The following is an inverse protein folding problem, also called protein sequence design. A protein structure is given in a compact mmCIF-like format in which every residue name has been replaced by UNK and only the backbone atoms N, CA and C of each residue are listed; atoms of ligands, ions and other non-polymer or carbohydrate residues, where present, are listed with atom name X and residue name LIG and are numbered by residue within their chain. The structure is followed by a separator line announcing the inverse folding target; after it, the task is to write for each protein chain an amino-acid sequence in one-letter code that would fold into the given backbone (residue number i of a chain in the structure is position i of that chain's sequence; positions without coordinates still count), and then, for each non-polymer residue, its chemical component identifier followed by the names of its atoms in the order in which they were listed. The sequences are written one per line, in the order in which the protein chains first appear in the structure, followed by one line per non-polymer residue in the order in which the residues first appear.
data_IF_334325009738
#
_entry.id   IF_334325009738
#
_cell.length_a   1.000
_cell.length_b   1.000
_cell.length_c   1.000
_cell.angle_alpha   90.00
_cell.angle_beta   90.00
_cell.angle_gamma   90.00
#
_symmetry.space_group_name_H-M   'P 1'
#
loop_
_entity.id
_entity.type
_entity.pdbx_description
1 polymer ?
#
# COMPACT_ATOMS: atom_id res chain seq x y z
N UNK A 1 -27.21 -6.53 -3.27
CA UNK A 1 -26.95 -5.63 -2.58
C UNK A 1 -25.59 -5.05 -3.99
N UNK A 2 -26.22 -3.80 -4.38
CA UNK A 2 -25.00 -2.91 -5.05
C UNK A 2 -24.06 -2.51 -4.69
N UNK A 3 -22.75 -3.22 -4.99
CA UNK A 3 -21.61 -2.75 -4.29
C UNK A 3 -21.49 -1.16 -5.17
N UNK A 4 -21.43 -0.11 -4.80
CA UNK A 4 -21.01 0.70 -5.06
C UNK A 4 -19.90 0.82 -6.13
N UNK A 5 -19.99 1.21 -6.91
CA UNK A 5 -18.62 1.42 -8.05
C UNK A 5 -17.65 1.90 -7.71
N UNK A 6 -16.01 1.53 -7.43
CA UNK A 6 -15.19 2.10 -6.95
C UNK A 6 -14.46 3.43 -7.73
N UNK A 7 -14.08 4.16 -7.09
CA UNK A 7 -14.00 5.67 -7.22
C UNK A 7 -12.51 5.91 -7.53
N UNK A 8 -12.29 5.80 -8.50
CA UNK A 8 -10.75 6.51 -9.43
C UNK A 8 -10.26 7.56 -9.29
N UNK A 9 -9.67 8.53 -8.76
CA UNK A 9 -9.16 9.96 -8.72
C UNK A 9 -7.82 10.15 -9.74
N UNK A 10 -8.15 10.08 -10.56
CA UNK A 10 -6.92 10.56 -11.62
C UNK A 10 -6.54 11.84 -11.88
N UNK A 11 -4.85 12.23 -11.49
CA UNK A 11 -4.13 13.07 -11.63
C UNK A 11 -3.26 13.17 -12.43
N UNK A 12 -3.55 14.15 -13.67
CA UNK A 12 -2.30 14.32 -14.95
C UNK A 12 -3.28 15.82 -15.35
N UNK A 13 -1.83 16.39 -15.49
CA UNK A 13 -1.83 17.76 -16.46
C UNK A 13 -2.71 17.81 -18.01
N UNK A 14 -2.30 16.39 -18.04
CA UNK A 14 -3.10 16.55 -20.17
C UNK A 14 -4.23 15.84 -19.86
N UNK A 15 -5.10 16.36 -20.71
CA UNK A 15 -7.00 16.33 -20.71
C UNK A 15 -7.34 15.18 -21.43
N UNK A 16 -6.04 14.82 -22.74
CA UNK A 16 -6.00 13.94 -23.42
C UNK A 16 -6.44 12.74 -22.52
N UNK A 17 -5.11 12.57 -21.78
CA UNK A 17 -4.52 11.62 -20.66
C UNK A 17 -5.98 10.97 -19.84
N UNK A 18 -6.22 12.09 -19.19
CA UNK A 18 -7.34 12.26 -18.20
C UNK A 18 -8.83 11.89 -18.98
N UNK A 19 -8.71 12.27 -20.02
CA UNK A 19 -10.36 11.51 -21.05
C UNK A 19 -10.31 10.15 -21.12
N UNK A 20 -9.17 9.89 -21.83
CA UNK A 20 -8.53 8.19 -22.23
C UNK A 20 -8.67 7.23 -21.30
N UNK A 21 -8.31 7.74 -20.10
CA UNK A 21 -8.19 7.17 -19.23
C UNK A 21 -9.49 6.52 -18.74
N UNK A 22 -10.28 8.00 -18.14
CA UNK A 22 -11.30 7.94 -17.75
C UNK A 22 -12.45 7.01 -18.73
N UNK A 23 -12.76 6.93 -19.64
CA UNK A 23 -13.51 6.63 -20.75
C UNK A 23 -13.09 5.35 -20.36
N UNK A 24 -12.35 4.53 -20.60
CA UNK A 24 -11.63 3.35 -20.14
C UNK A 24 -11.57 2.85 -19.28
N UNK A 25 -11.45 3.53 -17.60
CA UNK A 25 -12.09 3.10 -16.73
C UNK A 25 -13.53 2.52 -16.46
N UNK A 26 -14.38 3.75 -16.67
CA UNK A 26 -15.84 3.62 -16.35
C UNK A 26 -16.22 2.74 -17.26
N UNK A 27 -15.94 2.45 -18.59
CA UNK A 27 -15.93 0.95 -19.03
C UNK A 27 -15.74 -0.42 -18.42
N UNK A 28 -14.91 0.03 -17.63
CA UNK A 28 -14.50 -1.45 -16.65
C UNK A 28 -15.86 -1.37 -15.32
N UNK A 29 -16.36 -0.14 -15.05
CA UNK A 29 -17.25 -0.41 -13.76
C UNK A 29 -17.28 0.60 -12.85
N UNK A 30 -15.51 1.44 -13.33
CA UNK A 30 -15.62 2.30 -12.09
C UNK A 30 -15.97 3.56 -12.02
N UNK A 31 -16.08 4.01 -11.26
CA UNK A 31 -16.61 5.28 -11.03
C UNK A 31 -15.01 6.69 -11.31
N UNK A 32 -14.92 7.30 -11.72
CA UNK A 32 -13.75 8.15 -12.34
C UNK A 32 -14.28 9.68 -11.95
N UNK A 33 -13.10 10.53 -11.69
CA UNK A 33 -13.22 11.71 -11.51
C UNK A 33 -11.56 12.21 -12.05
N UNK A 34 -11.84 13.22 -12.98
CA UNK A 34 -10.06 13.64 -13.51
C UNK A 34 -9.77 14.80 -13.40
N UNK A 35 -8.48 15.55 -12.50
CA UNK A 35 -7.90 16.62 -12.09
C UNK A 35 -6.72 17.03 -12.70
N UNK A 36 -6.41 18.20 -13.25
CA UNK A 36 -5.42 18.91 -13.41
C UNK A 36 -4.30 18.94 -12.60
N UNK A 37 -4.72 19.14 -11.35
CA UNK A 37 -3.33 19.58 -10.44
C UNK A 37 -3.54 19.54 -9.15
N UNK A 38 -2.64 19.50 -7.92
CA UNK A 38 -2.59 19.00 -6.59
C UNK A 38 -4.11 19.90 -6.27
N UNK A 39 -4.40 21.02 -6.70
CA UNK A 39 -5.67 21.95 -5.57
C UNK A 39 -6.94 21.10 -5.92
N UNK A 40 -7.10 20.61 -7.33
CA UNK A 40 -8.18 20.31 -7.39
C UNK A 40 -7.90 18.54 -6.98
N UNK A 41 -7.00 18.16 -6.93
CA UNK A 41 -6.82 16.58 -6.17
C UNK A 41 -7.48 16.44 -4.50
N UNK A 42 -6.66 17.89 -4.17
CA UNK A 42 -7.24 18.25 -2.53
C UNK A 42 -8.53 18.12 -2.63
N UNK A 43 -9.21 18.87 -2.93
CA UNK A 43 -10.79 19.14 -3.08
C UNK A 43 -11.48 17.99 -3.34
N UNK A 44 -11.25 17.05 -4.56
CA UNK A 44 -12.07 16.18 -4.89
C UNK A 44 -11.87 14.76 -3.31
N UNK A 45 -10.50 15.16 -2.92
CA UNK A 45 -10.34 14.36 -1.56
C UNK A 45 -10.93 14.16 -0.30
N UNK A 46 -11.23 15.75 -0.51
CA UNK A 46 -11.70 16.44 0.80
C UNK A 46 -13.51 16.29 1.10
N UNK A 47 -14.03 16.41 -0.44
CA UNK A 47 -15.69 16.07 -0.57
C UNK A 47 -16.19 14.73 -1.44
N UNK A 48 -15.34 13.55 -1.68
CA UNK A 48 -15.88 12.67 -1.85
C UNK A 48 -15.07 11.09 -1.42
N UNK A 49 -15.38 10.12 -0.98
CA UNK A 49 -14.74 8.80 -1.24
C UNK A 49 -13.78 8.41 -1.83
N UNK A 50 -12.38 8.39 -2.25
CA UNK A 50 -11.98 7.85 -3.26
C UNK A 50 -11.20 6.46 -2.42
N UNK A 51 -11.48 5.51 -3.83
CA UNK A 51 -10.85 4.03 -3.37
C UNK A 51 -9.38 3.96 -4.17
N UNK A 52 -9.12 4.88 -4.77
CA UNK A 52 -7.52 4.80 -5.22
C UNK A 52 -7.30 6.04 -6.20
N UNK A 53 -5.72 6.11 -6.00
CA UNK A 53 -5.48 7.20 -7.08
C UNK A 53 -4.45 6.96 -8.03
N UNK A 54 -4.84 7.39 -8.76
CA UNK A 54 -3.63 7.75 -10.16
C UNK A 54 -2.97 9.12 -10.75
N UNK A 55 -1.72 8.85 -9.79
CA UNK A 55 -0.97 10.59 -9.95
C UNK A 55 0.13 10.30 -10.94
N UNK A 56 0.27 11.15 -11.63
CA UNK A 56 1.01 12.09 -12.59
C UNK A 56 1.97 12.43 -11.87
N UNK A 57 3.82 12.05 -12.03
CA UNK A 57 4.60 12.48 -11.67
C UNK A 57 4.76 14.16 -11.69
N UNK A 58 4.96 14.24 -12.97
CA UNK A 58 5.20 15.08 -13.79
C UNK A 58 4.28 16.64 -13.81
N UNK A 59 4.08 17.01 -13.07
CA UNK A 59 2.97 17.99 -13.03
C UNK A 59 3.64 19.42 -13.10
N UNK A 60 2.88 20.18 -13.88
CA UNK A 60 3.11 21.70 -14.18
C UNK A 60 2.97 22.03 -12.29
N UNK A 61 4.35 22.70 -12.04
CA UNK A 61 4.25 23.87 -11.18
C UNK A 61 4.37 22.93 -9.51
N UNK A 62 4.06 22.08 -9.29
CA UNK A 62 3.59 20.87 -8.23
C UNK A 62 4.79 19.74 -8.93
N UNK A 63 5.60 19.34 -7.74
CA UNK A 63 6.09 17.63 -7.32
C UNK A 63 5.08 16.77 -6.88
N UNK A 64 4.89 15.18 -8.47
CA UNK A 64 4.17 14.64 -8.08
C UNK A 64 4.34 13.78 -6.81
N UNK A 65 6.15 13.74 -5.86
CA UNK A 65 5.82 13.35 -5.07
C UNK A 65 5.82 13.86 -3.76
N UNK A 66 5.64 15.00 -3.75
CA UNK A 66 5.18 15.97 -2.86
C UNK A 66 3.63 15.95 -2.49
N UNK A 67 3.66 15.78 -3.69
CA UNK A 67 1.21 15.55 -3.82
C UNK A 67 1.48 13.78 -3.28
N UNK A 68 2.14 13.11 -3.44
CA UNK A 68 2.12 11.66 -2.88
C UNK A 68 2.34 11.64 -0.86
N UNK A 69 3.79 12.33 -0.76
CA UNK A 69 3.80 12.43 0.68
C UNK A 69 2.69 13.12 1.58
N UNK A 70 2.02 14.07 0.57
CA UNK A 70 1.24 14.81 1.38
C UNK A 70 -0.26 14.56 1.39
N UNK A 71 -0.54 12.94 0.41
CA UNK A 71 -1.82 12.40 0.50
C UNK A 71 -1.52 11.10 1.49
N UNK A 72 -0.63 10.69 1.74
CA UNK A 72 0.35 9.70 2.81
C UNK A 72 0.60 10.22 4.64
N UNK A 73 0.33 11.63 4.46
CA UNK A 73 0.31 12.51 5.70
C UNK A 73 -0.49 13.19 5.97
N UNK A 74 -1.02 12.88 5.47
CA UNK A 74 -3.24 13.18 5.32
C UNK A 74 -4.22 11.67 6.21
N UNK A 75 -5.44 12.78 6.72
CA UNK A 75 -6.62 11.46 6.70
C UNK A 75 -6.55 10.35 5.34
N UNK A 76 -6.38 11.00 4.11
CA UNK A 76 -6.06 10.21 2.98
C UNK A 76 -4.98 9.19 3.07
N UNK A 77 -4.47 8.92 4.01
CA UNK A 77 -2.99 8.16 3.74
C UNK A 77 -3.33 6.44 3.51
N UNK A 78 -4.64 6.16 3.99
CA UNK A 78 -4.65 4.61 3.76
C UNK A 78 -4.89 4.38 1.84
N UNK A 79 -5.70 5.75 1.19
CA UNK A 79 -5.85 5.39 0.04
C UNK A 79 -4.68 5.05 -0.98
N UNK A 80 -5.00 3.97 -1.38
CA UNK A 80 -3.62 3.35 -2.19
C UNK A 80 -3.97 4.90 -3.76
N UNK A 81 -2.39 4.66 -3.88
CA UNK A 81 -2.13 5.14 -5.13
C UNK A 81 -0.77 4.76 -5.93
N UNK A 82 -1.62 4.72 -7.40
CA UNK A 82 -0.45 4.34 -8.19
C UNK A 82 0.01 5.26 -8.73
N UNK A 83 1.43 5.47 -9.27
CA UNK A 83 2.13 6.51 -9.88
C UNK A 83 2.25 6.39 -11.22
N UNK A 84 2.10 7.25 -12.02
CA UNK A 84 2.53 7.08 -13.36
C UNK A 84 3.87 7.85 -13.60
N UNK A 85 4.88 7.95 -14.01
CA UNK A 85 5.97 7.94 -14.51
C UNK A 85 6.53 7.94 -16.37
N UNK A 86 7.09 8.95 -16.17
CA UNK A 86 7.88 9.34 -17.61
C UNK A 86 9.29 8.87 -17.62
N UNK A 87 9.65 8.13 -16.81
CA UNK A 87 11.04 7.60 -16.53
C UNK A 87 11.25 6.49 -16.36
N UNK A 88 12.46 5.88 -17.38
CA UNK A 88 12.62 4.48 -17.81
C UNK A 88 13.59 4.21 -16.88
N UNK A 89 14.37 5.11 -15.69
CA UNK A 89 15.38 4.51 -14.82
C UNK A 89 15.05 3.80 -14.12
N UNK A 90 15.70 2.65 -13.40
CA UNK A 90 15.58 2.22 -12.47
C UNK A 90 15.53 3.01 -11.20
N UNK A 91 16.49 3.73 -11.01
CA UNK A 91 16.29 4.79 -9.64
C UNK A 91 15.20 5.90 -9.60
N UNK A 92 14.78 5.88 -9.99
CA UNK A 92 13.28 6.90 -10.01
C UNK A 92 11.96 5.68 -9.53
N UNK A 93 12.15 4.59 -10.16
CA UNK A 93 11.64 3.49 -9.93
C UNK A 93 12.19 2.68 -8.35
N UNK A 94 13.16 3.20 -7.90
CA UNK A 94 13.29 3.17 -6.67
C UNK A 94 13.28 4.20 -5.47
N UNK A 95 13.06 5.02 -5.96
CA UNK A 95 12.90 6.04 -5.18
C UNK A 95 11.13 6.36 -4.93
N UNK A 96 10.61 6.24 -5.83
CA UNK A 96 9.25 6.55 -5.84
C UNK A 96 8.62 4.84 -4.58
N UNK A 97 9.19 4.06 -4.98
CA UNK A 97 9.05 2.15 -4.45
C UNK A 97 9.46 2.80 -2.94
N UNK A 98 10.85 3.51 -3.05
CA UNK A 98 11.15 4.08 -1.55
C UNK A 98 10.29 4.68 -0.78
N UNK A 99 9.66 5.76 -1.31
CA UNK A 99 8.54 6.47 -1.26
C UNK A 99 7.20 5.78 -0.37
N UNK A 100 7.39 4.31 -1.08
CA UNK A 100 5.78 3.78 -0.42
C UNK A 100 4.64 3.74 -1.36
N UNK A 101 5.01 4.24 -2.95
CA UNK A 101 3.98 4.11 -3.72
C UNK A 101 2.82 2.59 -3.60
N UNK A 102 1.73 2.21 -3.92
CA UNK A 102 1.13 1.28 -4.07
C UNK A 102 1.50 0.35 -5.26
N UNK A 103 2.01 1.25 -6.40
CA UNK A 103 2.09 0.54 -7.62
C UNK A 103 2.68 1.64 -8.68
N UNK A 104 3.63 1.59 -9.61
CA UNK A 104 4.57 2.12 -10.28
C UNK A 104 3.95 2.16 -12.04
N UNK A 105 3.65 2.46 -12.97
CA UNK A 105 3.41 2.42 -14.13
C UNK A 105 4.55 3.50 -15.17
N UNK A 106 5.29 2.90 -15.84
CA UNK A 106 6.17 3.81 -16.72
C UNK A 106 5.47 4.29 -18.05
N UNK A 107 4.93 5.25 -18.38
CA UNK A 107 4.71 6.33 -19.66
C UNK A 107 5.89 5.83 -20.86
N UNK A 108 5.32 5.00 -22.08
CA UNK A 108 4.09 4.82 -22.54
C UNK A 108 3.82 3.71 -22.14
N UNK A 109 2.07 3.44 -21.23
CA UNK A 109 1.91 2.51 -20.97
C UNK A 109 0.51 2.32 -21.86
N UNK A 110 0.01 0.69 -22.04
CA UNK A 110 -1.16 0.34 -22.44
C UNK A 110 -2.50 0.73 -21.72
N UNK A 111 -3.84 1.20 -21.63
CA UNK A 111 -4.49 1.13 -20.86
C UNK A 111 -5.03 0.14 -20.36
N UNK A 112 -4.97 -1.44 -21.04
CA UNK A 112 -4.87 -2.58 -20.15
C UNK A 112 -3.96 -2.92 -19.12
N UNK A 113 -3.52 -2.28 -19.49
CA UNK A 113 -2.00 -2.78 -17.99
C UNK A 113 -2.65 -2.10 -16.97
N UNK A 114 -2.53 -0.37 -16.72
CA UNK A 114 -3.31 0.16 -15.92
C UNK A 114 -4.55 -0.34 -15.38
N UNK A 115 -5.19 -0.74 -15.55
CA UNK A 115 -6.77 -1.27 -15.21
C UNK A 115 -6.39 -2.46 -14.56
N UNK A 116 -5.61 -3.47 -15.30
CA UNK A 116 -5.04 -4.71 -14.14
C UNK A 116 -4.27 -4.32 -13.25
N UNK A 117 -3.69 -3.29 -12.88
CA UNK A 117 -3.01 -2.87 -12.29
C UNK A 117 -3.95 -1.91 -10.64
N UNK A 118 -5.24 -1.40 -11.44
CA UNK A 118 -5.50 -0.60 -10.58
C UNK A 118 -6.41 -1.67 -9.75
N UNK A 119 -6.79 -2.77 -10.69
CA UNK A 119 -7.47 -4.00 -9.89
C UNK A 119 -6.63 -5.05 -8.58
N UNK A 120 -5.44 -4.88 -9.20
CA UNK A 120 -4.73 -5.62 -8.30
C UNK A 120 -4.27 -5.05 -7.17
N UNK A 121 -4.35 -3.48 -6.98
CA UNK A 121 -3.98 -2.49 -5.85
C UNK A 121 -5.05 -2.43 -4.80
N UNK A 122 -6.32 -2.32 -5.29
CA UNK A 122 -7.88 -2.70 -5.08
C UNK A 122 -8.25 -3.50 -4.47
N UNK A 123 -8.12 -4.69 -5.00
CA UNK A 123 -8.17 -5.80 -4.23
C UNK A 123 -7.13 -6.24 -3.36
N UNK A 124 -5.72 -6.17 -3.13
CA UNK A 124 -4.62 -5.57 -2.14
C UNK A 124 -5.21 -5.22 -1.14
N UNK A 125 -6.00 -3.93 -1.13
CA UNK A 125 -6.52 -2.99 -0.35
C UNK A 125 -7.62 -3.73 0.16
N UNK A 126 -8.54 -4.27 -0.37
CA UNK A 126 -9.81 -4.87 0.01
C UNK A 126 -9.69 -6.52 0.53
N UNK A 127 -8.02 -6.75 0.30
CA UNK A 127 -8.32 -8.52 0.82
C UNK A 127 -8.85 -8.44 2.70
N UNK A 128 -8.85 -7.62 3.07
CA UNK A 128 -9.80 -7.40 4.49
C UNK A 128 -10.46 -6.34 4.35
N UNK A 129 -12.16 -7.10 4.00
CA UNK A 129 -13.23 -6.40 3.47
C UNK A 129 -13.87 -5.74 4.76
N UNK A 130 -13.98 -4.48 4.52
CA UNK A 130 -14.87 -3.57 5.18
C UNK A 130 -16.19 -4.03 5.16
N UNK A 131 -16.53 -4.66 6.04
CA UNK A 131 -18.09 -4.95 6.47
C UNK A 131 -18.61 -6.77 6.03
N UNK A 132 -17.41 -7.45 6.03
CA UNK A 132 -17.41 -8.73 6.44
C UNK A 132 -16.31 -9.55 7.78
N UNK A 133 -16.36 -8.47 8.90
CA UNK A 133 -16.38 -8.80 9.88
C UNK A 133 -17.00 -9.47 10.71
N UNK A 134 -16.86 -10.90 11.33
CA UNK A 134 -17.85 -11.21 11.98
C UNK A 134 -17.36 -10.41 12.97
N UNK A 135 -18.26 -10.11 14.18
CA UNK A 135 -18.20 -9.31 15.20
C UNK A 135 -16.85 -9.83 16.59
N UNK A 136 -16.25 -10.54 15.69
CA UNK A 136 -15.03 -10.96 17.00
C UNK A 136 -14.16 -10.99 16.28
N UNK A 137 -13.35 -10.31 14.93
CA UNK A 137 -12.19 -10.32 14.96
C UNK A 137 -11.30 -9.40 15.75
N UNK A 138 -10.25 -9.66 16.24
CA UNK A 138 -9.42 -8.55 17.40
C UNK A 138 -8.79 -8.13 16.42
N UNK A 139 -9.51 -6.40 16.29
CA UNK A 139 -8.71 -5.72 16.12
C UNK A 139 -7.15 -4.95 15.93
N UNK A 140 -6.39 -5.62 16.95
CA UNK A 140 -4.91 -6.05 17.04
C UNK A 140 -4.33 -7.09 16.84
N UNK A 141 -3.26 -7.25 16.34
CA UNK A 141 -2.47 -8.16 16.18
C UNK A 141 -1.20 -7.59 16.80
N UNK A 142 -0.61 -8.86 17.73
CA UNK A 142 0.42 -8.48 18.99
C UNK A 142 1.40 -9.32 18.34
N UNK A 143 2.68 -9.01 18.53
CA UNK A 143 4.29 -9.54 17.96
C UNK A 143 5.23 -8.82 18.42
N UNK A 144 5.87 -9.76 19.51
CA UNK A 144 6.65 -9.17 20.25
C UNK A 144 6.96 -7.82 20.71
N UNK A 145 7.43 -6.48 20.58
CA UNK A 145 7.00 -5.17 20.81
C UNK A 145 6.22 -4.46 20.29
N UNK A 146 5.48 -4.95 19.01
CA UNK A 146 4.46 -4.20 18.38
C UNK A 146 2.79 -4.83 18.59
N UNK A 147 2.37 -3.99 18.24
CA UNK A 147 0.96 -4.30 17.56
C UNK A 147 0.38 -3.89 16.32
N UNK A 148 -0.26 -4.22 15.44
CA UNK A 148 -0.93 -4.03 14.22
C UNK A 148 -2.24 -3.57 14.77
N UNK A 149 -2.66 -2.03 14.33
CA UNK A 149 -4.10 -1.80 14.35
C UNK A 149 -4.31 -2.53 12.83
N UNK A 150 -5.16 -3.16 12.68
CA UNK A 150 -5.55 -4.06 11.45
C UNK A 150 -6.86 -3.06 10.42
N UNK A 151 -7.25 -1.96 11.28
CA UNK A 151 -8.53 -0.71 10.98
C UNK A 151 -7.60 0.00 10.90
N UNK A 152 -7.05 0.71 11.27
CA UNK A 152 -5.53 1.74 10.95
C UNK A 152 -5.11 1.93 10.23
N UNK A 153 -3.95 0.33 10.22
CA UNK A 153 -3.11 0.12 9.49
C UNK A 153 -1.60 0.96 9.40
N UNK A 154 -1.73 0.68 11.02
CA UNK A 154 -0.41 1.23 11.71
C UNK A 154 -0.16 0.29 12.72
N UNK A 155 1.23 0.53 12.56
CA UNK A 155 2.02 -0.32 13.88
C UNK A 155 2.36 0.62 15.29
N UNK A 156 1.85 -0.05 16.32
CA UNK A 156 1.95 0.58 17.36
C UNK A 156 3.20 -0.01 18.24
N UNK A 157 4.32 0.83 19.14
CA UNK A 157 5.19 0.09 19.31
C UNK A 157 5.03 0.15 20.65
N UNK A 158 5.55 -0.82 21.92
CA UNK A 158 5.29 -0.48 23.17
C UNK A 158 5.28 0.62 23.78
N UNK A 159 6.22 1.46 23.23
CA UNK A 159 6.94 2.86 23.67
C UNK A 159 5.87 4.17 23.37
N UNK A 160 4.59 3.44 22.95
CA UNK A 160 3.85 4.56 22.09
C UNK A 160 4.11 5.05 20.99
N UNK A 161 4.89 4.54 20.33
CA UNK A 161 5.44 5.25 18.84
C UNK A 161 4.23 4.78 18.15
N UNK A 162 3.93 5.38 17.03
CA UNK A 162 2.76 4.67 16.11
C UNK A 162 3.83 4.63 14.92
N UNK A 163 3.86 3.76 13.62
CA UNK A 163 4.35 4.26 12.65
C UNK A 163 3.50 3.71 11.29
N UNK A 164 2.69 4.52 10.95
CA UNK A 164 2.18 4.47 9.15
C UNK A 164 2.48 3.34 8.41
N UNK A 165 1.74 2.61 7.99
CA UNK A 165 2.21 1.61 6.99
C UNK A 165 1.02 1.59 5.54
N UNK A 166 1.93 1.78 4.64
CA UNK A 166 1.63 2.19 2.99
C UNK A 166 0.59 0.99 2.77
N UNK A 167 -0.24 0.61 2.24
CA UNK A 167 -1.19 -0.69 1.75
C UNK A 167 -0.16 -1.50 1.19
N UNK A 168 0.89 -1.63 0.81
CA UNK A 168 2.02 -2.32 0.35
C UNK A 168 2.68 -3.16 1.33
N UNK A 169 2.74 -2.04 2.54
CA UNK A 169 3.86 -2.67 3.96
C UNK A 169 2.94 -3.73 4.57
N UNK A 170 1.56 -2.98 4.46
CA UNK A 170 0.83 -3.34 5.29
C UNK A 170 0.40 -4.99 4.76
N UNK A 171 0.04 -5.07 3.19
CA UNK A 171 -0.49 -6.82 2.99
C UNK A 171 0.96 -7.09 2.65
N UNK A 172 1.95 -7.16 2.99
CA UNK A 172 3.41 -7.32 3.37
C UNK A 172 3.56 -8.31 4.38
N UNK A 173 3.40 -7.30 5.31
CA UNK A 173 2.95 -7.70 7.00
C UNK A 173 1.92 -8.93 7.41
N UNK A 174 0.95 -8.28 6.74
CA UNK A 174 -0.09 -9.64 7.52
C UNK A 174 0.01 -10.95 6.46
N UNK A 175 0.55 -10.99 5.05
CA UNK A 175 0.68 -11.81 4.27
C UNK A 175 1.90 -13.01 5.12
N UNK A 176 2.96 -12.27 5.84
CA UNK A 176 3.52 -12.83 6.96
C UNK A 176 3.73 -13.38 8.01
N UNK A 177 2.63 -12.68 8.36
CA UNK A 177 1.77 -12.98 9.56
C UNK A 177 1.10 -13.85 9.95
N UNK A 178 0.01 -13.95 9.18
CA UNK A 178 -0.77 -15.33 8.51
C UNK A 178 0.41 -16.70 8.59
N UNK A 179 1.47 -16.46 7.91
CA UNK A 179 2.26 -17.72 8.07
C UNK A 179 3.25 -17.25 8.94
N UNK A 180 3.40 -16.77 9.72
CA UNK A 180 4.42 -16.95 10.95
C UNK A 180 5.19 -18.00 11.22
N UNK A 181 6.54 -17.88 11.23
CA UNK A 181 6.96 -19.34 11.54
C UNK A 181 7.53 -20.44 10.48
N UNK A 182 6.72 -19.95 9.02
CA UNK A 182 6.97 -20.37 7.69
C UNK A 182 7.85 -19.63 6.95
N UNK A 183 8.95 -20.49 6.37
CA UNK A 183 9.07 -20.01 4.99
C UNK A 183 8.19 -19.43 3.98
N UNK A 184 8.32 -18.48 3.69
CA UNK A 184 7.50 -17.53 2.57
C UNK A 184 8.31 -17.35 1.24
N UNK A 185 8.10 -17.99 0.47
CA UNK A 185 9.16 -18.19 -0.67
C UNK A 185 8.81 -16.78 -1.65
N UNK A 186 10.03 -15.86 -2.33
CA UNK A 186 9.81 -15.03 -3.00
C UNK A 186 8.65 -14.87 -3.86
N UNK A 187 8.25 -16.15 -4.67
CA UNK A 187 7.51 -16.46 -5.35
C UNK A 187 6.21 -15.98 -4.92
N UNK A 188 5.70 -16.40 -4.01
CA UNK A 188 4.49 -16.62 -3.30
C UNK A 188 4.28 -15.13 -2.46
N UNK A 189 5.56 -14.62 -1.89
CA UNK A 189 5.05 -12.56 -2.66
C UNK A 189 4.43 -12.44 -3.77
N UNK A 190 5.62 -12.57 -4.36
CA UNK A 190 5.32 -11.88 -6.22
C UNK A 190 3.63 -12.24 -6.25
N UNK A 191 3.45 -13.41 -6.31
CA UNK A 191 1.65 -13.97 -6.59
C UNK A 191 1.27 -12.92 -5.68
N UNK A 192 0.96 -12.52 -4.41
CA UNK A 192 0.15 -12.00 -3.03
C UNK A 192 0.17 -10.43 -3.39
N UNK A 193 1.79 -10.08 -4.35
CA UNK A 193 1.87 -8.70 -3.89
C UNK A 193 1.85 -8.19 -5.56
N UNK A 194 1.59 -8.73 -6.95
CA UNK A 194 1.87 -8.45 -7.77
C UNK A 194 0.51 -8.98 -8.45
N UNK A 195 -0.07 -9.96 -8.45
CA UNK A 195 -0.67 -10.87 -9.20
C UNK A 195 0.18 -12.10 -10.18
N UNK A 196 -0.66 -11.99 -11.52
CA UNK A 196 -0.30 -12.69 -12.18
C UNK A 196 1.22 -12.24 -12.74
N UNK A 197 1.60 -10.87 -12.87
CA UNK A 197 2.16 -10.17 -13.63
C UNK A 197 3.86 -10.23 -12.72
N UNK A 198 4.19 -11.60 -12.42
CA UNK A 198 5.82 -11.77 -11.66
C UNK A 198 6.97 -11.24 -11.99
N UNK A 199 6.68 -11.30 -13.04
CA UNK A 199 8.51 -10.91 -13.72
C UNK A 199 9.37 -9.40 -13.50
N UNK A 200 8.18 -8.46 -13.25
CA UNK A 200 8.74 -7.03 -13.25
C UNK A 200 9.19 -6.85 -11.66
N UNK A 201 8.41 -7.81 -10.57
CA UNK A 201 8.89 -7.26 -9.25
C UNK A 201 9.36 -8.09 -8.36
N UNK A 202 10.98 -8.94 -8.90
CA UNK A 202 11.56 -9.86 -8.44
C UNK A 202 12.47 -8.66 -7.37
N UNK A 203 12.96 -7.20 -7.90
CA UNK A 203 13.37 -7.07 -7.08
C UNK A 203 12.93 -5.90 -5.78
N UNK A 204 11.51 -5.95 -6.48
CA UNK A 204 11.04 -4.99 -5.39
C UNK A 204 10.50 -5.40 -3.97
N UNK A 205 10.62 -6.70 -4.09
CA UNK A 205 10.06 -7.27 -2.80
C UNK A 205 11.20 -7.27 -1.65
N UNK A 206 12.53 -7.41 -2.20
CA UNK A 206 13.56 -7.29 -1.11
C UNK A 206 13.74 -6.13 -0.76
N UNK A 207 13.29 -4.69 -1.40
CA UNK A 207 13.22 -3.61 -0.89
C UNK A 207 12.11 -2.95 0.07
N UNK A 208 10.56 -3.88 -0.44
CA UNK A 208 9.83 -4.36 0.77
C UNK A 208 10.02 -4.48 1.94
N UNK A 209 10.61 -5.69 1.98
CA UNK A 209 11.00 -6.13 3.57
C UNK A 209 11.95 -5.11 3.85
N UNK A 210 13.13 -4.94 3.12
CA UNK A 210 13.37 -3.82 3.71
C UNK A 210 13.69 -2.61 4.27
N UNK A 211 12.29 -2.21 4.00
CA UNK A 211 11.38 -0.67 4.27
C UNK A 211 10.31 -1.87 5.55
N UNK A 212 10.15 -2.44 5.38
CA UNK A 212 9.01 -3.27 6.51
C UNK A 212 9.85 -3.46 8.23
N UNK A 213 11.09 -3.78 7.92
CA UNK A 213 12.56 -4.10 8.86
C UNK A 213 12.41 -2.70 9.15
N UNK A 214 12.64 -1.56 8.63
CA UNK A 214 13.01 -0.56 9.14
C UNK A 214 11.94 -0.35 10.13
N UNK A 215 10.84 -0.18 9.72
CA UNK A 215 9.74 0.12 10.02
C UNK A 215 9.45 -0.78 11.61
N UNK A 216 10.06 -1.71 11.82
CA UNK A 216 9.74 -2.72 12.96
C UNK A 216 11.47 -2.06 13.74
N UNK A 217 12.15 -1.44 13.31
CA UNK A 217 13.83 -1.35 13.98
C UNK A 217 14.07 -2.81 13.54
N UNK A 218 14.42 -3.02 12.82
CA UNK A 218 14.69 -4.71 12.17
C UNK A 218 16.02 -4.38 11.95
N UNK A 219 17.65 -4.60 12.87
CA UNK A 219 18.04 -4.57 11.58
C UNK A 219 19.24 -5.17 10.66
N UNK A 220 19.87 -4.81 9.89
CA UNK A 220 20.15 -5.76 8.76
C UNK A 220 20.69 -7.06 9.22
N UNK A 221 21.82 -7.14 10.15
CA UNK A 221 22.69 -7.94 10.89
C UNK A 221 21.75 -9.06 12.02
N UNK A 222 21.10 -8.47 12.81
CA UNK A 222 20.79 -9.06 13.35
C UNK A 222 18.53 -8.97 13.50
N UNK A 223 17.89 -9.60 12.19
CA UNK A 223 16.75 -9.26 11.90
C UNK A 223 15.64 -10.85 12.92
N UNK A 224 14.97 -9.71 13.97
CA UNK A 224 14.25 -10.39 14.96
C UNK A 224 12.94 -10.95 14.50
N UNK A 225 12.35 -9.92 13.58
CA UNK A 225 11.01 -9.85 12.87
C UNK A 225 10.85 -10.71 11.93
N UNK A 226 11.78 -10.41 10.97
CA UNK A 226 11.83 -10.94 9.35
C UNK A 226 12.83 -11.66 9.12
N UNK A 227 13.62 -12.66 8.70
CA UNK A 227 15.00 -13.34 8.74
C UNK A 227 14.75 -13.52 7.21
N UNK A 228 15.81 -13.08 6.81
CA UNK A 228 15.90 -13.80 5.02
C UNK A 228 16.66 -15.43 5.24
N UNK A 229 15.74 -16.11 4.67
CA UNK A 229 16.35 -17.66 4.36
C UNK A 229 16.95 -17.56 3.24
N UNK A 230 18.30 -17.85 2.35
CA UNK A 230 19.30 -17.95 1.82
C UNK A 230 18.65 -18.65 0.68
N UNK A 231 18.63 -18.07 -0.67
CA UNK A 231 17.57 -19.49 -1.96
C UNK A 231 16.33 -19.61 -1.45
N UNK A 232 15.29 -19.46 -0.52
CA UNK A 232 13.88 -19.56 -0.45
C UNK A 232 13.69 -18.47 -0.46
N UNK A 233 13.43 -17.47 0.55
CA UNK A 233 12.85 -16.35 1.00
C UNK A 233 12.63 -15.77 2.61
N UNK A 234 11.65 -15.49 2.90
CA UNK A 234 11.60 -14.66 4.13
C UNK A 234 10.92 -15.34 5.31
N UNK A 235 11.06 -15.40 6.70
CA UNK A 235 10.16 -15.93 7.66
C UNK A 235 9.99 -14.83 8.53
N UNK A 236 8.97 -14.43 8.57
CA UNK A 236 8.28 -14.24 9.81
C UNK A 236 8.78 -15.20 11.42
N UNK A 237 9.42 -14.14 12.07
CA UNK A 237 9.92 -14.90 13.43
C UNK A 237 9.33 -15.06 14.47
N UNK A 238 8.36 -13.55 14.71
CA UNK A 238 7.36 -13.22 15.86
C UNK A 238 6.20 -14.39 15.98
N UNK A 239 5.68 -15.29 17.22
CA UNK A 239 4.60 -15.53 17.31
C UNK A 239 3.41 -14.21 17.55
N UNK A 240 2.09 -14.66 16.65
CA UNK A 240 1.29 -13.48 16.61
C UNK A 240 0.16 -14.34 17.43
N UNK A 241 -0.31 -12.70 18.41
CA UNK A 241 -1.18 -13.10 18.72
C UNK A 241 -2.47 -12.14 18.44
N UNK A 242 -3.73 -11.83 19.38
CA UNK A 242 -4.61 -11.40 18.80
C UNK A 242 -5.64 -10.62 20.23
N UNK A 243 -5.89 -9.69 19.50
CA UNK A 243 -7.03 -8.54 20.69
C UNK A 243 -7.60 -7.60 20.36
N UNK A 244 -9.07 -7.86 20.63
CA UNK A 244 -9.94 -6.71 20.18
C UNK A 244 -9.57 -5.36 20.80
N UNK A 245 -9.00 -4.99 21.65
CA UNK A 245 -8.40 -3.97 22.41
C UNK A 245 -7.23 -4.00 23.24
N UNK A 246 -6.64 -2.65 22.87
CA UNK A 246 -5.36 -2.63 23.57
C UNK A 246 -5.65 -2.07 25.07
N UNK A 247 -4.96 -2.72 26.08
CA UNK A 247 -4.83 -1.95 27.16
C UNK A 247 -3.75 -0.91 27.62
N UNK A 248 -4.90 0.55 27.63
CA UNK A 248 -3.66 1.43 28.05
C UNK A 248 -3.59 1.90 29.52
N UNK A 249 -1.49 1.13 30.23
CA UNK A 249 -0.88 1.21 31.08
C UNK A 249 -0.73 2.90 31.25
N UNK A 250 -0.25 3.21 32.75
CA UNK A 250 0.05 4.17 33.20
C UNK A 250 1.47 4.55 32.24
N UNK A 251 2.38 4.06 31.60
CA UNK A 251 3.61 3.83 30.87
C UNK A 251 3.55 3.46 29.39
N UNK A 252 2.37 3.40 29.25
CA UNK A 252 2.08 3.04 27.51
C UNK A 252 1.26 1.98 27.45
N UNK A 253 0.93 1.63 25.90
CA UNK A 253 0.17 0.43 25.68
C UNK A 253 0.99 -0.81 26.31
N UNK A 254 -0.30 -1.56 26.92
CA UNK A 254 0.06 -3.17 27.79
C UNK A 254 -0.28 -4.33 26.96
N UNK A 255 0.62 -4.97 26.41
CA UNK A 255 -0.12 -6.32 25.81
C UNK A 255 1.13 -7.23 26.18
#
# INVERSE_FOLDING_TARGET
MDSAADHILIVDDDPHIRSLLGEHLTRQGFRVSGVGNGREMRAVLAQSPVDLVVLDLLLPGEDGYALFRAIKASEHRAVPVVMLTALSDDVDRIVGLELGADDYVPKPFAPRELIARIRSVLRRARMLPPGQRPAELPRFALFGDWALDTVERHLIHRSGAVSVLSSAEYSLLMFLMERAQQVVTRDQLLIHLAGRDAEVFNRSIDLRVSRLRKRLGDGAREASYIKTVRSEGYVFCKAVTTQASLQNGPTGPSW
#
